data_IF_750709788445
#
_entry.id   IF_750709788445
#
_cell.length_a   1.000
_cell.length_b   1.000
_cell.length_c   1.000
_cell.angle_alpha   90.00
_cell.angle_beta   90.00
_cell.angle_gamma   90.00
#
_symmetry.space_group_name_H-M   'P 1'
#
loop_
_entity.id
_entity.type
_entity.pdbx_description
1 polymer ?
#
# COMPACT_ATOMS: atom_id res chain seq x y z
N UNK A 1 -15.73 9.45 -10.26
CA UNK A 1 -15.50 9.19 -9.08
C UNK A 1 -13.50 9.40 -9.26
N UNK A 2 -13.16 9.43 -8.22
CA UNK A 2 -11.65 10.22 -7.78
C UNK A 2 -10.98 8.66 -8.11
N UNK A 3 -9.96 8.11 -8.60
CA UNK A 3 -9.05 7.02 -8.55
C UNK A 3 -7.83 6.96 -8.20
N UNK A 4 -7.50 8.80 -8.14
CA UNK A 4 -5.90 9.04 -7.60
C UNK A 4 -5.59 8.28 -6.18
N UNK A 5 -4.49 7.25 -6.42
CA UNK A 5 -3.88 6.92 -4.76
C UNK A 5 -2.79 7.77 -4.41
N UNK A 6 -2.40 8.26 -2.76
CA UNK A 6 -1.34 8.93 -2.84
C UNK A 6 -0.03 7.82 -2.75
N UNK A 7 -0.21 6.65 -2.16
CA UNK A 7 0.81 5.72 -2.84
C UNK A 7 0.52 4.63 -3.12
N UNK A 8 1.79 3.77 -3.72
CA UNK A 8 1.38 2.56 -4.47
C UNK A 8 2.37 1.55 -4.15
N UNK A 9 1.87 0.21 -3.88
CA UNK A 9 3.02 -0.41 -3.20
C UNK A 9 2.84 -1.51 -4.52
N UNK A 10 4.15 -2.34 -5.37
CA UNK A 10 4.10 -3.11 -6.18
C UNK A 10 4.95 -4.17 -5.44
N UNK A 11 3.94 -5.78 -5.25
CA UNK A 11 4.62 -6.56 -4.79
C UNK A 11 5.40 -7.54 -6.10
N UNK A 12 5.71 -8.17 -6.79
CA UNK A 12 6.72 -9.14 -6.98
C UNK A 12 5.67 -10.57 -7.02
N UNK A 13 5.86 -11.11 -6.14
CA UNK A 13 4.98 -12.33 -5.80
C UNK A 13 3.73 -11.90 -4.81
N UNK A 14 2.72 -13.08 -4.03
CA UNK A 14 1.97 -12.93 -2.93
C UNK A 14 2.55 -12.30 -1.90
N UNK A 15 2.06 -11.55 -0.96
CA UNK A 15 2.72 -11.59 0.38
C UNK A 15 4.49 -10.94 0.49
N UNK A 16 4.97 -10.00 -0.77
CA UNK A 16 5.81 -9.24 -0.62
C UNK A 16 5.58 -7.78 -0.14
N UNK A 17 4.62 -7.36 0.08
CA UNK A 17 3.70 -6.32 0.53
C UNK A 17 3.65 -6.17 2.13
N UNK A 18 2.97 -7.13 2.35
CA UNK A 18 2.69 -7.75 3.53
C UNK A 18 4.27 -7.75 4.51
N UNK A 19 5.28 -8.44 4.00
CA UNK A 19 6.29 -8.92 4.96
C UNK A 19 7.39 -7.99 5.14
N UNK A 20 7.59 -7.20 3.50
CA UNK A 20 8.50 -6.01 3.48
C UNK A 20 8.02 -4.91 3.93
N UNK A 21 7.14 -4.34 4.15
CA UNK A 21 6.34 -2.95 4.26
C UNK A 21 4.96 -2.84 4.84
N UNK A 22 4.81 -4.31 4.99
CA UNK A 22 3.28 -3.86 5.44
C UNK A 22 2.79 -3.02 6.62
N UNK A 23 3.61 -2.55 7.68
CA UNK A 23 3.91 -1.90 8.70
C UNK A 23 4.02 -0.48 8.34
N UNK A 24 4.74 -0.38 7.15
CA UNK A 24 4.65 1.35 6.20
C UNK A 24 3.35 1.40 5.77
N UNK A 25 2.79 0.57 4.78
CA UNK A 25 1.15 0.16 4.80
C UNK A 25 0.08 0.95 5.42
N UNK A 26 -0.06 0.12 6.63
CA UNK A 26 -0.69 0.02 7.84
C UNK A 26 -0.39 1.70 8.20
N UNK A 27 0.59 2.37 8.97
CA UNK A 27 1.23 3.54 9.08
C UNK A 27 -0.11 4.45 8.23
N UNK A 28 0.65 4.77 6.84
CA UNK A 28 0.46 5.64 5.92
C UNK A 28 -1.49 5.47 5.66
N UNK A 29 -2.03 4.62 5.62
CA UNK A 29 -3.20 4.50 6.01
C UNK A 29 -4.03 4.96 6.92
N UNK A 30 -3.33 4.68 7.75
CA UNK A 30 -3.84 5.22 9.76
C UNK A 30 -4.00 6.63 9.34
N UNK A 31 -2.28 7.37 8.83
CA UNK A 31 -2.62 8.74 8.20
C UNK A 31 -3.74 9.25 7.76
N UNK A 32 -4.21 8.64 6.97
CA UNK A 32 -5.61 8.86 6.25
C UNK A 32 -4.93 9.27 4.42
N UNK A 33 -3.87 8.35 4.36
CA UNK A 33 -3.50 8.17 3.24
C UNK A 33 -4.24 6.95 2.18
N UNK A 34 -4.30 7.91 0.64
CA UNK A 34 -5.32 6.40 0.20
C UNK A 34 -4.06 5.29 -0.41
N UNK A 35 -4.29 4.62 -0.11
CA UNK A 35 -2.59 3.45 -0.41
C UNK A 35 -3.52 2.23 -1.48
N UNK A 36 -2.84 2.44 -2.72
CA UNK A 36 -2.78 1.37 -3.53
C UNK A 36 -1.93 0.00 -3.24
N UNK A 37 -2.44 -1.32 -3.37
CA UNK A 37 -1.37 -2.88 -3.42
C UNK A 37 -1.67 -3.09 -4.77
N UNK A 38 -0.14 -3.09 -5.58
CA UNK A 38 0.02 -4.24 -6.44
C UNK A 38 0.66 -5.38 -6.28
N UNK A 39 -0.25 -6.31 -5.31
CA UNK A 39 0.33 -7.47 -5.19
C UNK A 39 0.32 -8.37 -5.83
#
# INVERSE_FOLDING_TARGET
>A
MDTSVDLLAFGPHPDDIEIGIGGTVSKQARSGHRVGLCD
#
